data_IF_948607534850
#
_entry.id   IF_948607534850
#
_cell.length_a   1.000
_cell.length_b   1.000
_cell.length_c   1.000
_cell.angle_alpha   90.00
_cell.angle_beta   90.00
_cell.angle_gamma   90.00
#
_symmetry.space_group_name_H-M   'P 1'
#
loop_
_entity.id
_entity.type
_entity.pdbx_description
1 polymer ?
#
# COMPACT_ATOMS: atom_id res chain seq x y z
N UNK A 1 -2.33 22.96 -23.74
CA UNK A 1 -2.35 21.81 -23.57
C UNK A 1 -1.32 20.54 -23.92
N UNK A 2 -0.31 21.15 -24.57
CA UNK A 2 0.48 20.23 -25.30
C UNK A 2 1.91 20.13 -24.34
N UNK A 3 2.45 20.55 -23.48
CA UNK A 3 3.74 20.70 -22.72
C UNK A 3 3.85 19.71 -21.68
N UNK A 4 1.98 19.44 -20.30
CA UNK A 4 2.50 18.25 -19.66
C UNK A 4 3.08 17.46 -20.50
N UNK A 5 2.85 17.01 -21.45
CA UNK A 5 2.45 15.38 -22.15
C UNK A 5 4.29 15.08 -23.12
N UNK A 6 4.84 16.16 -22.86
CA UNK A 6 6.08 16.06 -23.21
C UNK A 6 7.28 15.75 -21.64
N UNK A 7 7.01 16.66 -21.17
CA UNK A 7 7.62 16.26 -19.38
C UNK A 7 7.38 14.66 -19.14
N UNK A 8 5.98 13.93 -19.17
CA UNK A 8 6.14 13.37 -18.90
C UNK A 8 6.87 11.73 -19.72
N UNK A 9 6.99 12.03 -21.28
CA UNK A 9 7.67 10.91 -22.02
C UNK A 9 9.11 11.00 -21.31
N UNK A 10 9.84 12.39 -21.27
CA UNK A 10 11.34 12.50 -20.57
C UNK A 10 11.73 11.88 -19.18
N UNK A 11 10.32 11.97 -18.45
CA UNK A 11 10.74 11.27 -17.65
C UNK A 11 11.29 10.31 -17.48
N UNK A 12 9.60 9.28 -18.51
CA UNK A 12 9.74 7.85 -18.39
C UNK A 12 11.30 6.88 -19.01
N UNK A 13 12.31 8.28 -19.64
CA UNK A 13 13.37 8.01 -20.31
C UNK A 13 14.40 7.71 -19.50
N UNK A 14 14.10 8.15 -18.59
CA UNK A 14 15.48 8.33 -17.41
C UNK A 14 15.97 7.22 -16.90
N UNK A 15 17.12 7.14 -17.15
CA UNK A 15 17.46 5.83 -16.83
C UNK A 15 18.17 5.99 -15.63
N UNK A 16 17.72 4.77 -14.53
CA UNK A 16 17.82 4.77 -12.91
C UNK A 16 18.50 3.34 -12.82
N UNK A 17 19.17 3.44 -11.32
CA UNK A 17 19.95 2.35 -10.76
C UNK A 17 18.98 1.18 -10.65
N UNK A 18 18.94 -0.10 -10.68
CA UNK A 18 18.41 -1.01 -10.08
C UNK A 18 19.21 -2.27 -9.47
N UNK A 19 19.54 -2.17 -8.41
CA UNK A 19 20.30 -2.85 -7.95
C UNK A 19 21.68 -3.20 -9.12
N UNK A 20 22.38 -3.69 -9.40
CA UNK A 20 23.91 -4.21 -10.19
C UNK A 20 23.26 -3.53 -11.22
N UNK A 21 22.11 -3.29 -12.27
CA UNK A 21 21.69 -2.92 -13.15
C UNK A 21 21.18 -2.11 -13.83
N UNK A 22 21.48 -0.83 -14.74
CA UNK A 22 20.94 0.88 -15.05
C UNK A 22 19.68 0.31 -15.61
N UNK A 23 18.60 0.80 -15.50
CA UNK A 23 17.40 0.91 -16.54
C UNK A 23 16.81 1.33 -16.28
N UNK A 24 15.69 1.51 -17.73
CA UNK A 24 14.95 2.88 -17.76
C UNK A 24 13.88 3.06 -17.06
N UNK A 25 13.08 3.73 -16.13
CA UNK A 25 12.21 4.44 -15.15
C UNK A 25 11.10 3.54 -15.23
N UNK A 26 10.59 3.37 -16.82
CA UNK A 26 9.16 2.74 -16.81
C UNK A 26 9.52 1.33 -16.62
N UNK A 27 10.76 0.77 -17.20
CA UNK A 27 10.88 -0.29 -17.07
C UNK A 27 11.09 -0.99 -15.82
N UNK A 28 11.59 -0.15 -14.78
CA UNK A 28 12.06 -0.42 -13.13
C UNK A 28 10.76 -0.66 -12.79
N UNK A 29 9.73 0.23 -13.06
CA UNK A 29 7.90 -0.13 -12.51
C UNK A 29 7.72 -1.14 -12.87
N UNK A 30 7.89 -1.86 -14.22
CA UNK A 30 7.58 -3.44 -14.60
C UNK A 30 8.11 -4.28 -14.01
N UNK A 31 9.00 -4.29 -13.76
CA UNK A 31 10.58 -5.54 -13.04
C UNK A 31 10.03 -5.48 -11.36
N UNK A 32 9.78 -4.13 -11.02
CA UNK A 32 9.19 -4.27 -9.38
C UNK A 32 7.73 -4.62 -9.20
N UNK A 33 6.89 -4.44 -10.15
CA UNK A 33 5.25 -4.95 -10.12
C UNK A 33 5.50 -6.26 -10.14
N UNK A 34 6.23 -6.93 -11.12
CA UNK A 34 6.49 -8.33 -11.64
C UNK A 34 7.08 -9.41 -10.28
N UNK A 35 7.92 -8.46 -9.61
CA UNK A 35 8.42 -9.59 -8.10
C UNK A 35 7.34 -9.26 -7.10
N UNK A 36 6.66 -8.18 -7.06
CA UNK A 36 5.34 -8.43 -5.95
C UNK A 36 4.21 -9.08 -6.50
N UNK A 37 4.02 -9.60 -7.71
CA UNK A 37 2.95 -10.01 -8.54
C UNK A 37 3.84 -11.61 -8.06
N UNK A 38 4.42 -11.98 -7.99
CA UNK A 38 5.15 -13.42 -7.65
C UNK A 38 5.23 -13.73 -6.93
N UNK A 39 5.22 -13.05 -5.40
CA UNK A 39 5.65 -12.96 -3.98
C UNK A 39 4.14 -12.66 -3.71
N UNK A 40 2.73 -11.79 -4.19
CA UNK A 40 1.71 -11.36 -3.23
C UNK A 40 1.05 -12.67 -2.38
N UNK A 41 0.78 -13.89 -3.12
CA UNK A 41 0.37 -14.69 -2.17
C UNK A 41 0.97 -15.39 -1.38
N UNK A 42 3.00 -15.12 -1.00
CA UNK A 42 3.39 -15.52 0.05
C UNK A 42 3.91 -14.07 0.81
N UNK A 43 3.47 -12.84 0.28
CA UNK A 43 4.19 -11.95 0.97
C UNK A 43 3.80 -12.05 2.51
N UNK A 44 2.91 -12.19 3.52
CA UNK A 44 2.84 -12.41 4.97
C UNK A 44 3.23 -13.11 5.34
N UNK A 45 3.97 -14.52 4.61
CA UNK A 45 5.12 -15.48 4.86
C UNK A 45 6.68 -15.58 4.79
N UNK A 46 6.74 -14.06 3.79
CA UNK A 46 8.04 -14.11 3.53
C UNK A 46 8.51 -12.90 4.36
N UNK A 47 7.27 -12.18 4.23
CA UNK A 47 7.97 -10.87 5.77
C UNK A 47 7.94 -12.08 7.35
N UNK A 48 7.55 -12.73 7.73
CA UNK A 48 7.20 -13.34 8.56
C UNK A 48 9.01 -14.52 8.83
N UNK A 49 9.66 -14.55 7.79
CA UNK A 49 10.43 -16.12 7.64
C UNK A 49 11.61 -14.92 8.08
N UNK A 50 11.53 -13.62 6.71
CA UNK A 50 12.73 -12.52 6.52
C UNK A 50 12.78 -11.85 7.97
N UNK A 51 11.96 -11.73 8.72
CA UNK A 51 12.09 -10.77 10.06
C UNK A 51 11.52 -11.68 11.14
N UNK A 52 11.79 -13.09 11.33
CA UNK A 52 11.49 -13.70 12.25
C UNK A 52 10.11 -13.10 13.09
N UNK A 53 9.14 -12.67 12.56
CA UNK A 53 7.80 -12.45 13.33
C UNK A 53 7.76 -10.57 14.06
N UNK A 54 8.96 -9.98 13.83
CA UNK A 54 9.76 -8.81 14.46
C UNK A 54 8.83 -7.97 13.53
N UNK A 55 8.43 -8.04 12.22
CA UNK A 55 7.13 -6.82 11.63
C UNK A 55 5.92 -7.03 12.29
N UNK A 56 5.55 -8.18 12.85
CA UNK A 56 4.34 -8.17 13.48
C UNK A 56 4.02 -7.67 14.35
N UNK A 57 5.44 -7.27 15.63
CA UNK A 57 5.41 -6.38 16.91
C UNK A 57 5.38 -5.10 16.80
N UNK A 58 6.04 -4.38 15.38
CA UNK A 58 6.43 -3.25 14.88
C UNK A 58 5.10 -2.72 14.27
N UNK A 59 4.50 -3.61 13.81
CA UNK A 59 2.64 -3.32 13.36
C UNK A 59 1.99 -2.94 14.60
N UNK A 60 2.01 -3.60 15.31
CA UNK A 60 1.10 -3.83 16.91
C UNK A 60 1.81 -2.53 17.25
N UNK A 61 3.19 -1.83 17.56
CA UNK A 61 3.05 -0.78 18.29
C UNK A 61 3.00 0.13 17.64
N UNK A 62 2.50 0.20 16.18
CA UNK A 62 2.24 1.22 15.28
C UNK A 62 1.23 1.38 15.38
N UNK A 63 -0.02 0.59 15.84
CA UNK A 63 -1.59 0.86 15.92
C UNK A 63 -1.19 1.41 17.72
N UNK A 64 -0.37 0.94 18.42
CA UNK A 64 -1.00 1.38 19.66
C UNK A 64 -0.16 2.28 19.74
N UNK A 65 0.45 3.11 19.40
CA UNK A 65 0.90 4.32 19.11
C UNK A 65 -0.42 5.36 17.99
N UNK A 66 -0.74 4.57 16.96
CA UNK A 66 -2.14 5.89 16.26
C UNK A 66 -2.96 5.66 17.23
N UNK A 67 -3.52 4.99 18.14
CA UNK A 67 -4.18 4.96 19.13
C UNK A 67 -6.01 5.18 18.58
N UNK A 68 -5.79 4.20 17.33
CA UNK A 68 -7.58 4.40 16.58
C UNK A 68 -8.46 4.64 17.29
N UNK A 69 -9.56 5.84 16.31
CA UNK A 69 -10.56 6.30 17.53
C UNK A 69 -11.87 5.92 16.71
N UNK A 70 -13.05 5.69 17.03
CA UNK A 70 -14.22 5.79 16.37
C UNK A 70 -14.86 7.21 15.46
N UNK A 71 -15.01 6.77 14.27
CA UNK A 71 -15.16 8.22 13.53
C UNK A 71 -13.76 8.10 12.22
N UNK A 72 -12.69 7.94 13.33
CA UNK A 72 -11.34 8.14 12.23
C UNK A 72 -11.41 7.44 10.79
N UNK A 73 -10.82 8.23 9.75
CA UNK A 73 -10.88 7.68 8.56
C UNK A 73 -9.15 7.33 8.33
N UNK A 74 -8.18 5.74 8.13
CA UNK A 74 -7.12 6.01 7.97
C UNK A 74 -7.05 5.43 6.08
N UNK A 75 -6.15 6.38 5.85
CA UNK A 75 -5.91 6.13 4.56
C UNK A 75 -4.33 5.03 4.15
N UNK A 76 -4.14 4.13 4.01
CA UNK A 76 -3.36 3.25 4.23
C UNK A 76 -2.18 3.40 2.76
N UNK A 77 -0.86 4.01 2.14
CA UNK A 77 -0.68 4.26 1.26
C UNK A 77 0.23 3.10 0.99
N UNK A 78 0.51 2.66 -0.20
CA UNK A 78 1.16 1.75 -0.52
C UNK A 78 0.98 -0.09 0.48
N UNK A 79 -0.54 0.47 0.83
CA UNK A 79 -0.75 -0.71 1.71
C UNK A 79 -1.31 -2.06 1.90
N UNK A 80 -0.92 -2.24 0.02
CA UNK A 80 -0.78 -3.82 -0.23
C UNK A 80 -2.06 -5.18 0.25
N UNK A 81 -1.55 -5.28 1.06
CA UNK A 81 -2.44 -6.78 1.31
C UNK A 81 -4.26 -5.99 2.33
N UNK A 82 -3.49 -4.82 2.36
CA UNK A 82 -4.32 -4.30 3.98
C UNK A 82 -4.34 -4.28 5.54
N UNK A 83 -2.93 -5.52 5.81
CA UNK A 83 -2.76 -5.96 6.79
C UNK A 83 -2.85 -4.39 8.23
N UNK A 84 -2.25 -3.77 7.88
CA UNK A 84 -2.76 -2.15 8.95
C UNK A 84 -3.76 -2.00 8.95
N UNK A 85 -4.51 -1.63 7.79
CA UNK A 85 -5.93 -1.44 7.62
C UNK A 85 -6.58 -1.86 8.57
N UNK A 86 -6.90 -2.98 8.22
CA UNK A 86 -7.27 -4.37 9.23
C UNK A 86 -6.76 -4.04 10.60
N UNK A 87 -5.85 -4.18 10.93
CA UNK A 87 -5.59 -3.67 12.38
C UNK A 87 -6.03 -2.44 13.01
N UNK A 88 -5.92 -1.45 12.13
CA UNK A 88 -6.82 0.23 12.55
C UNK A 88 -8.38 -0.43 12.83
N UNK A 89 -9.02 -1.26 11.90
CA UNK A 89 -10.11 -1.03 12.45
C UNK A 89 -10.65 -2.18 13.37
N UNK A 90 -9.65 -3.18 13.74
CA UNK A 90 -10.18 -4.06 14.37
C UNK A 90 -9.50 -3.20 16.15
N UNK A 91 -9.00 -2.46 16.02
CA UNK A 91 -8.43 -1.31 16.90
C UNK A 91 -9.68 -0.22 17.31
N UNK A 92 -10.44 -0.38 16.93
CA UNK A 92 -11.98 0.45 16.68
C UNK A 92 -11.53 1.58 16.24
N UNK A 93 -11.00 1.81 15.15
CA UNK A 93 -11.04 2.89 14.03
C UNK A 93 -12.46 2.73 13.04
N UNK A 94 -12.67 4.33 12.27
CA UNK A 94 -14.25 3.94 11.55
C UNK A 94 -14.00 3.88 10.46
N UNK A 95 -13.24 4.06 9.73
CA UNK A 95 -13.25 3.68 8.38
C UNK A 95 -11.72 3.10 8.21
N UNK A 96 -11.38 2.85 6.94
CA UNK A 96 -10.06 2.26 6.67
C UNK A 96 -9.85 2.86 4.53
N UNK A 97 -9.19 2.98 3.65
CA UNK A 97 -9.01 3.18 2.85
C UNK A 97 -7.59 2.32 2.38
N UNK A 98 -7.39 1.30 1.54
CA UNK A 98 -5.56 0.84 1.33
C UNK A 98 -6.06 1.01 -0.17
N UNK A 99 -5.29 2.28 -0.32
CA UNK A 99 -4.76 2.55 -1.85
C UNK A 99 -2.91 1.77 -2.06
N UNK A 100 -3.22 1.48 -2.84
CA UNK A 100 -1.74 0.86 -3.91
C UNK A 100 -2.20 0.80 -5.28
N UNK A 101 -0.60 0.87 -6.00
CA UNK A 101 -0.65 0.69 -7.23
C UNK A 101 -0.71 -0.36 -7.58
N UNK A 102 -0.54 -1.85 -6.65
CA UNK A 102 -0.11 -2.86 -7.36
C UNK A 102 -1.95 -3.84 -7.12
N UNK A 103 -2.28 -3.73 -8.07
CA UNK A 103 -3.54 -4.78 -8.08
C UNK A 103 -3.48 -6.22 -7.64
N UNK A 104 -2.54 -6.79 -7.53
CA UNK A 104 -2.55 -8.22 -7.25
C UNK A 104 -2.53 -7.93 -5.98
N UNK A 105 -2.04 -7.37 -5.08
CA UNK A 105 -1.76 -7.39 -3.26
C UNK A 105 -2.95 -7.18 -3.11
N UNK A 106 -3.81 -5.71 -3.37
CA UNK A 106 -5.13 -5.78 -3.24
C UNK A 106 -5.76 -7.01 -3.51
N UNK A 107 -5.86 -7.27 -4.35
CA UNK A 107 -6.79 -8.38 -5.16
C UNK A 107 -6.63 -10.25 -3.61
N UNK A 108 -5.47 -10.02 -3.45
CA UNK A 108 -4.89 -10.99 -2.16
C UNK A 108 -5.16 -10.64 -0.90
N UNK A 109 -5.17 -9.59 -0.70
CA UNK A 109 -6.10 -8.82 0.47
C UNK A 109 -7.74 -9.19 1.01
N UNK A 110 -8.16 -8.01 -0.22
CA UNK A 110 -9.55 -9.10 -0.67
C UNK A 110 -9.96 -10.29 -0.25
N UNK A 111 -9.61 -10.87 -0.65
CA UNK A 111 -9.79 -12.66 -0.49
C UNK A 111 -9.67 -13.25 0.45
N UNK A 112 -8.43 -12.40 2.00
CA UNK A 112 -8.10 -12.91 3.15
C UNK A 112 -9.56 -13.07 3.62
N UNK A 113 -9.82 -13.95 4.61
CA UNK A 113 -11.09 -14.26 5.66
C UNK A 113 -11.68 -12.95 6.75
N UNK A 114 -10.47 -12.69 7.16
CA UNK A 114 -10.53 -11.59 7.94
C UNK A 114 -10.52 -10.11 7.75
N UNK A 115 -10.78 -10.15 6.21
CA UNK A 115 -11.49 -8.78 5.65
C UNK A 115 -12.90 -8.66 5.43
N UNK A 116 -13.20 -9.98 5.59
CA UNK A 116 -14.92 -9.98 5.45
C UNK A 116 -15.21 -9.76 6.60
N UNK A 117 -14.99 -9.69 7.90
CA UNK A 117 -15.54 -9.27 9.11
C UNK A 117 -15.79 -7.43 9.76
N UNK A 118 -14.83 -6.89 8.53
CA UNK A 118 -14.82 -5.22 8.31
C UNK A 118 -15.93 -4.81 7.35
N UNK A 119 -16.46 -5.57 6.42
CA UNK A 119 -17.56 -5.54 5.99
C UNK A 119 -17.25 -3.72 5.18
N UNK A 120 -17.87 -2.99 5.12
CA UNK A 120 -18.06 -1.72 4.54
C UNK A 120 -17.27 -0.63 5.22
N UNK A 121 -16.70 -0.65 5.92
CA UNK A 121 -15.37 -0.15 6.83
C UNK A 121 -13.96 -0.13 5.83
N UNK A 122 -13.90 -1.08 4.92
CA UNK A 122 -12.65 -1.26 4.59
C UNK A 122 -13.19 -1.04 3.00
N UNK A 123 -11.81 -0.19 2.62
CA UNK A 123 -12.19 0.80 1.02
C UNK A 123 -10.83 0.04 0.18
N UNK A 124 -10.95 -0.04 -0.65
CA UNK A 124 -10.01 -0.44 -1.67
C UNK A 124 -9.69 0.38 -3.00
N UNK A 125 -8.37 1.44 -2.94
CA UNK A 125 -8.48 2.11 -4.55
C UNK A 125 -7.28 1.85 -4.87
N UNK A 126 -7.18 1.87 -6.47
CA UNK A 126 -6.21 1.92 -6.78
C UNK A 126 -5.47 3.48 -7.07
N UNK A 127 -4.30 3.23 -6.84
CA UNK A 127 -3.77 4.32 -6.46
C UNK A 127 -2.14 4.44 -6.82
N UNK A 128 -1.37 6.13 -6.90
CA UNK A 128 0.08 6.06 -7.14
C UNK A 128 0.18 6.96 -6.05
N UNK A 129 0.93 6.61 -4.76
CA UNK A 129 1.67 7.26 -3.54
C UNK A 129 2.00 8.66 -4.66
N UNK A 130 2.80 8.96 -5.31
CA UNK A 130 3.27 10.11 -5.95
C UNK A 130 2.04 11.14 -6.84
N UNK A 131 0.64 10.49 -6.72
CA UNK A 131 -0.52 11.85 -7.30
C UNK A 131 -1.51 10.69 -6.52
N UNK A 132 -1.94 11.37 -5.41
CA UNK A 132 -3.03 10.55 -4.39
C UNK A 132 -4.36 11.16 -5.12
N UNK A 133 -5.03 9.89 -4.75
CA UNK A 133 -6.66 10.47 -5.43
C UNK A 133 -7.75 10.99 -4.57
N UNK A 134 -7.26 11.10 -3.88
CA UNK A 134 -7.98 11.86 -2.16
C UNK A 134 -8.02 13.59 -2.09
N UNK A 135 -8.84 14.10 -1.99
CA UNK A 135 -9.04 15.57 -1.20
C UNK A 135 -8.47 15.80 -0.19
N UNK A 136 -8.53 16.93 -0.07
CA UNK A 136 -7.32 17.91 1.05
C UNK A 136 -7.86 17.59 2.01
N UNK A 137 -7.42 16.94 3.48
CA UNK A 137 -8.28 17.19 4.43
C UNK A 137 -9.37 15.72 4.80
N UNK A 138 -8.83 14.70 3.61
CA UNK A 138 -10.10 13.65 3.89
C UNK A 138 -9.93 12.45 4.39
N UNK A 139 -8.42 12.82 5.13
CA UNK A 139 -8.41 11.37 6.03
C UNK A 139 -7.44 11.93 7.95
N UNK A 140 -8.18 11.28 8.49
CA UNK A 140 -7.30 11.62 9.94
C UNK A 140 -6.23 10.86 10.36
N UNK A 141 -5.72 9.77 9.80
CA UNK A 141 -4.75 9.69 9.46
C UNK A 141 -4.10 8.75 8.02
N UNK A 142 -2.72 8.80 8.43
CA UNK A 142 -2.16 8.44 6.61
C UNK A 142 -1.09 7.63 7.19
N UNK A 143 -1.07 6.07 6.57
CA UNK A 143 0.24 5.49 7.30
C UNK A 143 0.72 4.79 5.30
N UNK A 144 2.29 5.02 5.85
CA UNK A 144 2.75 4.36 4.59
C UNK A 144 3.94 3.15 5.22
N UNK A 145 4.01 1.77 5.17
CA UNK A 145 5.00 0.86 6.11
C UNK A 145 5.00 -0.11 4.60
#
# INVERSE_FOLDING_TARGET
MTDQRHNDRNADEAVIDFGYRTVRRAAKRGMVRDVFNSVATRYDLMNDLMSGGVHRLWKAALIDWIAPQPGQTLVDLAGGTGDISLRFLNAGGGDAIVCDINEAMMSTGRQRRDMSQVGDQLCWCAGNAETLPFDSASADVVTIA
#
